data_IF_723893177542
#
_entry.id   IF_723893177542
#
_cell.length_a   1.000
_cell.length_b   1.000
_cell.length_c   1.000
_cell.angle_alpha   90.00
_cell.angle_beta   90.00
_cell.angle_gamma   90.00
#
_symmetry.space_group_name_H-M   'P 1'
#
loop_
_entity.id
_entity.type
_entity.pdbx_description
1 polymer ?
#
# COMPACT_ATOMS: atom_id res chain seq x y z
N UNK A 1 25.17 32.27 26.98
CA UNK A 1 24.01 31.61 27.43
C UNK A 1 23.02 31.58 26.94
N UNK A 2 22.65 32.90 26.04
CA UNK A 2 21.60 33.17 25.22
C UNK A 2 21.43 32.00 23.80
N UNK A 3 23.09 31.71 23.49
CA UNK A 3 22.99 30.29 22.31
C UNK A 3 22.15 29.35 22.76
N UNK A 4 22.68 28.68 24.15
CA UNK A 4 22.12 27.45 24.49
C UNK A 4 21.21 27.44 24.34
N UNK A 5 20.14 28.88 25.19
CA UNK A 5 18.74 28.43 25.01
C UNK A 5 18.13 28.35 23.42
N UNK A 6 18.80 29.28 22.31
CA UNK A 6 18.24 28.69 21.60
C UNK A 6 18.51 27.23 20.77
N UNK A 7 19.49 26.79 20.93
CA UNK A 7 20.16 25.36 20.66
C UNK A 7 18.86 24.66 21.08
N UNK A 8 18.56 24.49 22.40
CA UNK A 8 17.87 23.74 23.26
C UNK A 8 16.39 23.97 22.66
N UNK A 9 15.93 25.21 22.28
CA UNK A 9 14.51 25.37 22.33
C UNK A 9 14.49 25.00 20.80
N UNK A 10 15.31 24.66 20.05
CA UNK A 10 15.27 24.01 18.18
C UNK A 10 15.47 22.53 18.50
N UNK A 11 15.78 22.24 19.16
CA UNK A 11 15.94 20.21 20.17
C UNK A 11 14.56 19.85 20.17
N UNK A 12 14.08 20.54 21.03
CA UNK A 12 12.81 20.58 21.66
C UNK A 12 11.45 20.71 20.72
N UNK A 13 12.07 21.90 19.39
CA UNK A 13 11.09 22.04 18.27
C UNK A 13 10.75 20.93 17.68
N UNK A 14 12.29 19.94 17.31
CA UNK A 14 12.61 18.99 16.37
C UNK A 14 11.95 17.73 16.76
N UNK A 15 12.09 17.67 18.41
CA UNK A 15 11.32 16.39 18.95
C UNK A 15 10.04 16.35 18.75
N UNK A 16 9.51 17.68 19.33
CA UNK A 16 7.96 17.47 19.16
C UNK A 16 7.62 17.28 17.58
N UNK A 17 8.07 17.94 16.75
CA UNK A 17 7.48 17.78 15.08
C UNK A 17 8.10 16.62 14.75
N UNK A 18 8.59 15.59 15.30
CA UNK A 18 9.03 14.26 15.28
C UNK A 18 7.97 13.45 15.56
N UNK A 19 7.77 13.56 17.04
CA UNK A 19 6.68 12.52 17.64
C UNK A 19 5.53 13.10 17.02
N UNK A 20 5.03 14.49 16.64
CA UNK A 20 4.18 14.62 15.60
C UNK A 20 3.61 13.71 14.38
N UNK A 21 5.00 13.40 13.85
CA UNK A 21 4.82 13.01 11.89
C UNK A 21 4.96 11.32 12.41
N UNK A 22 5.64 11.06 13.64
CA UNK A 22 5.09 9.40 13.88
C UNK A 22 4.01 9.05 14.54
N UNK A 23 3.31 9.79 15.41
CA UNK A 23 1.93 9.60 15.59
C UNK A 23 0.74 9.87 14.44
N UNK A 24 1.38 10.88 13.72
CA UNK A 24 0.16 10.73 12.21
C UNK A 24 0.21 9.97 11.47
N UNK A 25 1.28 9.39 11.27
CA UNK A 25 2.12 8.08 10.39
C UNK A 25 1.17 7.08 10.69
N UNK A 26 1.51 6.94 12.25
CA UNK A 26 0.93 5.59 13.08
C UNK A 26 -0.51 5.41 12.59
N UNK A 27 -1.23 6.40 13.11
CA UNK A 27 -2.87 6.85 12.83
C UNK A 27 -2.70 6.36 11.62
N UNK A 28 -2.58 6.89 10.26
CA UNK A 28 -2.44 6.63 9.12
C UNK A 28 -2.51 5.39 8.82
N UNK A 29 -1.33 4.55 9.36
CA UNK A 29 -0.77 3.28 8.71
C UNK A 29 -2.52 2.30 9.22
N UNK A 30 -2.87 2.53 10.43
CA UNK A 30 -3.83 1.84 11.13
C UNK A 30 -4.84 1.74 10.52
N UNK A 31 -5.35 3.28 10.12
CA UNK A 31 -6.43 3.30 9.15
C UNK A 31 -6.68 3.06 8.03
N UNK A 32 -5.77 2.68 6.73
CA UNK A 32 -5.32 1.73 5.70
C UNK A 32 -5.45 0.61 6.36
N UNK A 33 -4.65 0.14 7.74
CA UNK A 33 -5.13 -1.50 7.55
C UNK A 33 -6.81 -1.65 7.98
N UNK A 34 -7.21 -1.05 8.57
CA UNK A 34 -8.50 -1.47 9.17
C UNK A 34 -9.49 -0.84 7.69
N UNK A 35 -9.55 -0.30 6.86
CA UNK A 35 -10.09 -0.07 5.33
C UNK A 35 -9.60 -1.54 4.62
N UNK A 36 -8.24 -1.59 4.54
CA UNK A 36 -7.81 -2.93 3.84
C UNK A 36 -8.34 -4.13 4.34
N UNK A 37 -8.82 -3.98 5.74
CA UNK A 37 -9.32 -5.54 6.27
C UNK A 37 -10.86 -5.47 5.96
N UNK A 38 -11.44 -3.93 6.60
CA UNK A 38 -13.12 -4.40 5.72
C UNK A 38 -13.25 -4.38 4.80
N UNK A 39 -12.64 -3.74 3.57
CA UNK A 39 -13.00 -3.67 2.26
C UNK A 39 -12.93 -5.44 1.82
N UNK A 40 -11.74 -6.36 1.93
CA UNK A 40 -11.18 -7.87 2.14
C UNK A 40 -12.39 -8.28 2.62
N UNK A 41 -13.21 -7.98 3.98
CA UNK A 41 -14.40 -8.84 4.76
C UNK A 41 -15.58 -8.81 3.52
N UNK A 42 -16.28 -7.18 3.00
CA UNK A 42 -16.96 -6.96 2.05
C UNK A 42 -16.93 -8.22 0.82
N UNK A 43 -15.30 -8.33 0.26
CA UNK A 43 -15.78 -8.84 -0.70
C UNK A 43 -15.19 -10.39 -0.50
N UNK A 44 -14.98 -11.15 0.52
CA UNK A 44 -15.45 -12.43 0.61
C UNK A 44 -16.84 -12.80 1.45
N UNK A 45 -17.47 -11.86 1.61
CA UNK A 45 -19.03 -12.13 1.97
C UNK A 45 -19.42 -11.97 1.03
N UNK A 46 -19.37 -10.73 0.14
CA UNK A 46 -19.78 -11.28 -1.40
C UNK A 46 -19.26 -12.62 -2.36
N UNK A 47 -17.84 -13.10 -2.15
CA UNK A 47 -18.32 -13.90 -2.88
C UNK A 47 -18.30 -15.23 -2.19
N UNK A 48 -18.24 -15.47 -0.98
CA UNK A 48 -19.35 -16.75 -0.51
C UNK A 48 -21.07 -16.77 -0.57
N UNK A 49 -21.47 -15.07 -1.00
CA UNK A 49 -22.95 -15.39 -1.26
C UNK A 49 -23.25 -15.83 -2.77
N UNK A 50 -22.37 -15.74 -3.62
CA UNK A 50 -22.65 -15.84 -5.16
C UNK A 50 -22.04 -17.78 -4.80
N UNK A 51 -21.26 -18.19 -4.02
CA UNK A 51 -21.09 -19.91 -4.13
C UNK A 51 -22.08 -20.02 -3.63
N UNK A 52 -23.12 -19.97 -2.27
CA UNK A 52 -24.08 -20.28 -1.63
C UNK A 52 -25.47 -20.30 -2.41
N UNK A 53 -25.29 -18.75 -2.67
CA UNK A 53 -26.97 -18.66 -3.00
C UNK A 53 -27.35 -18.53 -4.19
N UNK A 54 -26.17 -18.54 -5.21
CA UNK A 54 -26.00 -18.95 -6.89
C UNK A 54 -26.16 -17.11 -6.97
N UNK A 55 -26.30 -16.97 -8.65
CA UNK A 55 -26.66 -16.11 -9.51
C UNK A 55 -27.93 -15.15 -9.52
N UNK A 56 -28.69 -16.16 -9.28
CA UNK A 56 -30.48 -14.76 -8.75
C UNK A 56 -30.30 -14.24 -7.54
N UNK A 57 -29.69 -14.20 -6.97
CA UNK A 57 -30.09 -13.13 -5.89
C UNK A 57 -29.56 -11.81 -6.22
N UNK A 58 -30.67 -10.85 -6.68
CA UNK A 58 -30.28 -9.17 -6.91
C UNK A 58 -29.24 -8.78 -6.07
N UNK A 59 -29.53 -9.24 -4.62
CA UNK A 59 -28.86 -8.32 -3.61
C UNK A 59 -27.21 -8.40 -4.02
N UNK A 60 -26.84 -9.27 -4.65
CA UNK A 60 -25.24 -9.76 -5.10
C UNK A 60 -24.87 -8.26 -6.20
N UNK A 61 -25.71 -7.65 -7.24
CA UNK A 61 -25.21 -7.00 -8.02
C UNK A 61 -25.43 -5.15 -7.25
N UNK A 62 -26.44 -5.33 -6.32
CA UNK A 62 -26.19 -4.33 -5.86
C UNK A 62 -24.95 -3.97 -4.29
N UNK A 63 -24.45 -5.23 -3.97
CA UNK A 63 -23.58 -5.13 -2.83
C UNK A 63 -22.42 -5.19 -4.21
N UNK A 64 -22.22 -5.77 -5.01
CA UNK A 64 -21.24 -5.51 -5.86
C UNK A 64 -20.70 -4.19 -6.25
N UNK A 65 -21.87 -3.46 -7.02
CA UNK A 65 -21.71 -2.10 -7.00
C UNK A 65 -21.03 -1.38 -5.67
N UNK A 66 -21.93 -1.49 -5.00
CA UNK A 66 -21.58 -0.75 -3.44
C UNK A 66 -19.70 -1.00 -3.60
N UNK A 67 -18.82 -2.19 -3.49
CA UNK A 67 -18.01 -2.35 -2.99
C UNK A 67 -17.23 -1.83 -4.28
N UNK A 68 -17.36 -1.78 -5.33
CA UNK A 68 -16.58 -0.98 -6.07
C UNK A 68 -16.69 0.79 -6.25
N UNK A 69 -17.78 1.18 -5.82
CA UNK A 69 -17.73 2.76 -5.70
C UNK A 69 -16.81 2.76 -4.56
N UNK A 70 -16.96 2.27 -2.92
CA UNK A 70 -16.16 2.71 -2.06
C UNK A 70 -14.68 2.31 -2.49
N UNK A 71 -14.53 1.11 -3.28
CA UNK A 71 -13.35 0.66 -3.80
C UNK A 71 -12.18 2.35 -4.72
N UNK A 72 -13.39 2.80 -5.28
CA UNK A 72 -12.98 3.70 -5.99
C UNK A 72 -12.83 5.21 -5.12
N UNK A 73 -14.16 5.56 -4.47
CA UNK A 73 -13.66 6.77 -3.08
C UNK A 73 -12.63 6.29 -2.37
N UNK A 74 -11.68 5.00 -2.13
CA UNK A 74 -10.99 4.90 -1.33
C UNK A 74 -9.35 4.56 -2.29
N UNK A 75 -9.56 4.44 -3.51
CA UNK A 75 -8.24 4.97 -4.11
C UNK A 75 -8.03 6.44 -4.40
N UNK A 76 -9.24 7.03 -4.35
CA UNK A 76 -9.08 8.51 -4.60
C UNK A 76 -9.02 9.01 -3.26
N UNK A 77 -8.78 8.85 -2.31
CA UNK A 77 -8.42 9.18 -0.91
C UNK A 77 -7.13 9.25 -0.68
N UNK A 78 -6.98 7.59 -0.71
CA UNK A 78 -5.32 7.32 -0.17
C UNK A 78 -4.39 7.56 -1.23
N UNK A 79 -4.63 7.22 -2.75
CA UNK A 79 -3.28 6.93 -3.53
C UNK A 79 -2.36 8.12 -4.00
N UNK A 80 -3.23 9.27 -3.97
CA UNK A 80 -2.00 10.31 -3.10
C UNK A 80 -0.60 10.04 -2.21
N UNK A 81 -1.39 10.17 -1.09
CA UNK A 81 -0.46 10.56 0.22
C UNK A 81 0.29 8.92 -0.15
N UNK A 82 -0.18 7.75 -0.62
CA UNK A 82 0.27 6.30 -1.07
C UNK A 82 1.68 6.64 -2.46
N UNK A 83 1.32 7.34 -3.00
CA UNK A 83 2.14 7.78 -3.84
C UNK A 83 3.25 9.03 -3.38
N UNK A 84 2.97 9.59 -2.47
CA UNK A 84 4.05 10.62 -1.97
C UNK A 84 5.19 9.62 -0.96
N UNK A 85 4.42 8.59 -0.28
CA UNK A 85 5.22 7.01 0.29
C UNK A 85 6.34 6.44 -0.56
N UNK A 86 5.93 6.10 -1.93
CA UNK A 86 6.34 5.38 -2.86
C UNK A 86 7.67 6.31 -2.88
N UNK A 87 7.82 7.62 -3.20
CA UNK A 87 8.96 8.53 -3.56
C UNK A 87 9.32 8.70 -2.68
N UNK A 88 9.36 8.61 -0.92
CA UNK A 88 10.15 9.48 0.15
C UNK A 88 10.61 7.85 -0.19
N UNK A 89 10.20 6.50 0.41
CA UNK A 89 10.61 4.88 0.18
C UNK A 89 11.87 5.01 -0.33
N UNK A 90 11.53 5.59 -1.61
CA UNK A 90 13.09 5.43 -2.70
C UNK A 90 14.48 6.01 -2.21
N UNK A 91 13.90 7.19 -1.83
CA UNK A 91 15.26 8.14 -1.45
C UNK A 91 15.89 7.87 -0.10
N UNK A 92 15.38 7.81 0.97
CA UNK A 92 15.08 7.41 2.34
C UNK A 92 16.22 6.77 2.75
N UNK A 93 15.71 5.43 2.39
CA UNK A 93 16.61 4.42 2.68
C UNK A 93 18.12 4.08 1.79
N UNK A 94 18.27 4.75 0.85
CA UNK A 94 19.65 5.16 0.13
C UNK A 94 20.53 6.13 1.27
N UNK A 95 19.69 7.16 1.91
CA UNK A 95 20.60 8.03 2.58
C UNK A 95 21.10 6.98 4.15
N UNK A 96 20.38 6.05 4.81
CA UNK A 96 20.49 5.62 5.64
C UNK A 96 21.67 4.85 5.44
N UNK A 97 21.51 4.15 3.99
CA UNK A 97 22.20 2.59 3.80
C UNK A 97 23.76 3.18 3.58
N UNK A 98 23.64 4.41 2.94
CA UNK A 98 25.23 4.86 2.55
C UNK A 98 25.58 5.11 4.13
N UNK A 99 24.98 5.62 5.06
CA UNK A 99 25.38 6.10 6.29
C UNK A 99 25.78 5.23 7.19
N UNK A 100 25.17 3.31 7.33
CA UNK A 100 25.64 2.36 7.21
C UNK A 100 26.79 2.03 7.51
N UNK A 101 26.77 2.36 6.00
CA UNK A 101 28.60 1.66 5.11
C UNK A 101 29.98 2.47 6.04
N UNK A 102 29.45 3.81 5.71
CA UNK A 102 30.62 4.54 6.99
C UNK A 102 30.95 3.83 8.40
N UNK A 103 29.48 4.12 8.70
CA UNK A 103 29.67 3.51 10.69
C UNK A 103 30.20 2.74 10.90
N UNK A 104 30.26 1.45 9.92
CA UNK A 104 30.89 0.47 9.94
C UNK A 104 32.17 0.39 9.45
N UNK A 105 32.72 0.93 8.48
CA UNK A 105 33.99 1.55 8.21
C UNK A 105 34.67 2.12 9.44
N UNK A 106 33.83 3.01 10.42
CA UNK A 106 34.51 4.13 11.64
C UNK A 106 34.19 2.74 13.14
N UNK A 107 33.71 1.52 12.60
CA UNK A 107 33.78 0.79 13.97
C UNK A 107 32.65 1.55 14.96
N UNK A 108 31.54 2.68 14.19
CA UNK A 108 30.59 3.36 15.54
C UNK A 108 29.59 2.64 15.91
N UNK A 109 28.84 2.38 17.48
CA UNK A 109 28.22 1.85 17.51
C UNK A 109 26.57 2.46 17.08
N UNK A 110 26.56 3.81 16.67
CA UNK A 110 25.49 3.93 15.49
C UNK A 110 25.25 3.49 14.87
N UNK A 111 25.60 2.41 14.22
CA UNK A 111 25.35 1.04 13.27
C UNK A 111 23.97 0.61 13.32
N UNK A 112 23.91 0.39 14.24
CA UNK A 112 22.56 -0.79 14.77
C UNK A 112 21.29 0.62 14.94
N UNK A 113 20.64 1.82 15.27
CA UNK A 113 20.40 2.65 15.03
C UNK A 113 20.38 3.15 13.64
N UNK A 114 20.78 2.75 12.83
CA UNK A 114 20.67 3.18 11.24
C UNK A 114 20.13 2.05 10.79
N UNK A 115 20.48 0.78 11.05
CA UNK A 115 19.83 -0.49 10.74
C UNK A 115 18.55 -0.33 11.07
N UNK A 116 18.36 -0.09 12.14
CA UNK A 116 17.19 -0.03 12.97
C UNK A 116 15.77 0.97 12.08
N UNK A 117 16.72 2.21 11.39
CA UNK A 117 15.85 3.00 10.86
C UNK A 117 15.58 2.74 9.54
N UNK A 118 16.37 1.61 8.67
CA UNK A 118 16.17 1.11 7.44
C UNK A 118 14.72 0.32 7.20
N UNK A 119 14.95 -0.51 8.45
CA UNK A 119 14.03 -1.75 8.10
C UNK A 119 12.72 -0.62 8.66
N UNK A 120 12.62 0.41 9.49
CA UNK A 120 11.26 0.77 9.81
C UNK A 120 11.14 1.95 8.28
N UNK A 121 11.99 2.17 7.72
CA UNK A 121 11.71 2.93 6.45
C UNK A 121 11.54 2.32 4.80
N UNK A 122 11.66 0.94 5.30
CA UNK A 122 11.34 -0.04 4.09
C UNK A 122 9.99 -0.67 4.68
N UNK A 123 9.39 -0.83 5.27
CA UNK A 123 8.18 -1.75 6.38
C UNK A 123 7.11 -0.78 5.45
N UNK A 124 7.25 0.72 5.72
CA UNK A 124 6.26 1.70 5.41
C UNK A 124 5.34 1.64 4.28
N UNK A 125 6.32 1.38 2.69
CA UNK A 125 5.95 0.96 1.28
C UNK A 125 5.42 -0.74 1.62
N UNK A 126 6.39 -1.42 1.92
CA UNK A 126 5.86 -2.77 2.22
C UNK A 126 4.71 -2.95 2.94
N UNK A 127 4.14 -2.70 3.46
CA UNK A 127 2.58 -3.25 4.11
C UNK A 127 1.68 -2.04 3.41
N UNK A 128 2.04 -0.92 2.72
CA UNK A 128 0.90 -0.43 1.74
C UNK A 128 0.95 -0.97 0.81
N UNK A 129 1.76 -1.45 -0.01
CA UNK A 129 1.64 -2.54 -1.61
C UNK A 129 1.32 -3.78 -1.10
N UNK A 130 1.55 -4.31 0.29
CA UNK A 130 0.68 -5.45 0.78
C UNK A 130 -0.72 -5.41 0.90
N UNK A 131 -1.57 -4.08 1.47
CA UNK A 131 -2.52 -4.14 1.67
C UNK A 131 -3.59 -3.73 0.05
N UNK A 132 -2.93 -3.25 -0.59
CA UNK A 132 -3.27 -2.95 -2.22
C UNK A 132 -3.37 -4.40 -2.97
N UNK A 133 -2.07 -4.80 -2.39
CA UNK A 133 -2.26 -6.86 -3.16
C UNK A 133 -3.23 -7.54 -2.63
N UNK A 134 -3.31 -7.66 -1.02
CA UNK A 134 -4.63 -8.05 -0.74
C UNK A 134 -5.94 -8.10 -0.93
N UNK A 135 -6.33 -6.32 -1.68
CA UNK A 135 -7.35 -5.99 -2.24
C UNK A 135 -7.76 -6.90 -3.35
N UNK A 136 -6.23 -6.77 -4.49
CA UNK A 136 -6.41 -7.13 -5.81
C UNK A 136 -6.49 -8.77 -5.91
N UNK A 137 -6.04 -9.38 -4.94
CA UNK A 137 -6.44 -10.91 -4.58
C UNK A 137 -8.11 -11.16 -4.33
N UNK A 138 -8.09 -10.52 -2.88
CA UNK A 138 -9.70 -10.49 -3.04
C UNK A 138 -10.58 -10.16 -4.23
N UNK A 139 -10.47 -9.40 -4.98
CA UNK A 139 -10.84 -9.01 -6.29
C UNK A 139 -11.04 -10.00 -7.18
N UNK A 140 -9.48 -10.84 -7.67
CA UNK A 140 -9.39 -11.59 -8.48
C UNK A 140 -10.56 -12.90 -8.14
N UNK A 141 -10.13 -13.29 -6.50
CA UNK A 141 -11.23 -14.43 -6.53
C UNK A 141 -12.53 -14.31 -6.23
N UNK A 142 -13.07 -13.03 -6.19
CA UNK A 142 -14.31 -12.77 -7.05
C UNK A 142 -14.85 -12.69 -8.26
N UNK A 143 -13.81 -12.75 -9.22
CA UNK A 143 -13.94 -13.00 -10.50
C UNK A 143 -14.19 -14.01 -10.97
N UNK A 144 -13.33 -15.27 -10.49
CA UNK A 144 -13.12 -16.36 -10.20
C UNK A 144 -14.56 -17.42 -9.54
N UNK A 145 -15.12 -16.56 -8.65
CA UNK A 145 -16.05 -17.31 -7.82
C UNK A 145 -17.49 -17.03 -8.80
N UNK A 146 -17.42 -15.84 -9.52
CA UNK A 146 -18.63 -14.98 -10.49
C UNK A 146 -18.35 -15.91 -11.90
N UNK A 147 -17.13 -16.00 -12.31
CA UNK A 147 -17.02 -16.71 -13.31
C UNK A 147 -17.63 -18.36 -13.42
N UNK A 148 -16.98 -18.87 -12.38
CA UNK A 148 -17.54 -20.00 -12.10
C UNK A 148 -18.90 -20.43 -11.47
N UNK A 149 -19.65 -19.86 -11.37
CA UNK A 149 -21.15 -19.90 -11.05
C UNK A 149 -22.03 -20.26 -12.72
N UNK A 150 -22.91 -20.66 -12.17
CA UNK A 150 -23.95 -21.35 -13.34
C UNK A 150 -24.57 -20.19 -14.17
N UNK A 151 -23.80 -18.93 -14.42
CA UNK A 151 -24.86 -17.57 -14.69
C UNK A 151 -25.55 -18.03 -16.28
N UNK A 152 -25.07 -18.74 -16.85
CA UNK A 152 -25.53 -19.25 -18.55
C UNK A 152 -26.72 -19.62 -18.21
N UNK A 153 -27.04 -20.81 -17.41
CA UNK A 153 -28.47 -20.75 -17.30
C UNK A 153 -29.11 -19.99 -17.04
N UNK A 154 -29.30 -19.27 -16.18
CA UNK A 154 -30.04 -17.92 -16.09
C UNK A 154 -30.96 -16.98 -16.97
N UNK A 155 -31.77 -16.77 -15.68
CA UNK A 155 -32.54 -15.51 -17.07
C UNK A 155 -31.81 -14.38 -17.50
N UNK A 156 -31.97 -13.58 -19.07
CA UNK A 156 -31.53 -13.22 -19.85
C UNK A 156 -31.07 -11.35 -18.96
N UNK A 157 -32.15 -11.20 -17.82
CA UNK A 157 -31.48 -10.32 -16.82
C UNK A 157 -30.34 -10.34 -15.93
N UNK A 158 -30.36 -11.78 -15.08
CA UNK A 158 -29.42 -12.34 -14.27
C UNK A 158 -28.16 -12.16 -15.16
N UNK A 159 -28.57 -12.72 -15.83
CA UNK A 159 -26.96 -12.99 -16.74
C UNK A 159 -26.27 -11.70 -16.97
N UNK A 160 -26.92 -10.77 -17.49
CA UNK A 160 -26.41 -9.76 -18.29
C UNK A 160 -25.77 -9.15 -16.59
N UNK A 161 -26.25 -8.93 -15.80
CA UNK A 161 -25.75 -8.31 -14.63
C UNK A 161 -24.16 -9.15 -14.28
N UNK A 162 -24.36 -10.14 -14.17
CA UNK A 162 -22.94 -11.20 -13.88
C UNK A 162 -21.90 -11.02 -14.71
N UNK A 163 -22.40 -10.94 -15.83
CA UNK A 163 -21.51 -10.62 -17.34
C UNK A 163 -20.66 -9.42 -16.75
N UNK A 164 -21.64 -8.40 -16.56
CA UNK A 164 -20.97 -6.64 -15.97
C UNK A 164 -20.48 -6.67 -14.92
N UNK A 165 -20.58 -7.66 -13.98
CA UNK A 165 -19.60 -7.63 -12.78
C UNK A 165 -18.29 -8.52 -13.12
N UNK A 166 -18.27 -9.60 -14.01
CA UNK A 166 -17.14 -10.19 -14.30
C UNK A 166 -16.46 -9.14 -15.57
N UNK A 167 -16.90 -8.76 -16.21
CA UNK A 167 -16.20 -7.92 -17.29
C UNK A 167 -15.68 -6.43 -16.50
N UNK A 168 -16.12 -6.04 -14.67
CA UNK A 168 -15.79 -5.07 -14.21
C UNK A 168 -14.33 -5.66 -13.61
N UNK A 169 -14.15 -7.03 -13.20
CA UNK A 169 -13.47 -7.63 -12.01
C UNK A 169 -12.79 -8.39 -13.23
N UNK A 170 -12.68 -8.15 -14.39
CA UNK A 170 -11.51 -8.46 -15.82
C UNK A 170 -10.37 -8.17 -15.40
N UNK A 171 -10.53 -6.60 -15.31
CA UNK A 171 -9.29 -5.44 -14.89
C UNK A 171 -9.26 -6.03 -13.84
N UNK A 172 -7.96 -6.42 -13.43
CA UNK A 172 -7.59 -5.88 -11.65
C UNK A 172 -8.17 -4.51 -11.61
N UNK A 173 -8.90 -4.39 -10.28
CA UNK A 173 -9.35 -3.16 -9.69
C UNK A 173 -8.43 -2.72 -9.01
N UNK A 174 -7.23 -2.67 -9.38
CA UNK A 174 -5.76 -1.94 -8.96
C UNK A 174 -5.87 -0.62 -7.77
N UNK A 175 -5.21 -0.74 -6.98
CA UNK A 175 -5.25 0.49 -6.04
C UNK A 175 -4.29 1.05 -6.88
N UNK A 176 -4.50 2.50 -8.20
CA UNK A 176 -3.62 2.80 -8.66
C UNK A 176 -3.69 4.53 -8.43
N UNK A 177 -2.56 4.93 -8.44
CA UNK A 177 -2.00 6.31 -8.51
C UNK A 177 -2.15 7.06 -9.99
N UNK A 178 -3.26 7.75 -10.67
CA UNK A 178 -3.51 8.09 -12.02
C UNK A 178 -2.48 7.74 -12.92
N UNK A 179 -3.16 5.76 -13.12
CA UNK A 179 -2.30 5.06 -14.05
C UNK A 179 -0.54 4.93 -14.06
N UNK A 180 0.50 5.78 -13.12
CA UNK A 180 1.21 6.03 -13.11
C UNK A 180 1.74 4.82 -12.47
N UNK A 181 1.29 4.41 -11.22
CA UNK A 181 2.21 3.45 -10.46
C UNK A 181 0.10 2.25 -9.69
N UNK A 182 0.41 1.24 -9.69
CA UNK A 182 0.12 0.38 -9.34
C UNK A 182 0.24 -0.31 -7.84
N UNK A 183 -0.31 -0.16 -6.68
CA UNK A 183 -0.34 -0.12 -5.46
C UNK A 183 -0.03 -1.86 -5.33
N UNK A 184 0.89 -2.79 -5.64
CA UNK A 184 1.08 -3.81 -5.78
C UNK A 184 2.70 -4.62 -5.05
N UNK A 185 2.75 -5.47 -4.97
CA UNK A 185 3.92 -6.44 -4.33
C UNK A 185 5.20 -5.89 -5.77
N UNK A 186 4.75 -6.08 -6.96
CA UNK A 186 5.56 -6.10 -8.43
C UNK A 186 6.24 -4.58 -8.10
N UNK A 187 5.49 -3.52 -7.29
CA UNK A 187 5.82 -2.10 -7.26
C UNK A 187 6.89 -2.20 -6.44
N UNK A 188 6.64 -2.54 -4.64
CA UNK A 188 8.07 -2.94 -4.06
C UNK A 188 8.77 -3.51 -4.39
N UNK A 189 8.96 -4.58 -5.43
CA UNK A 189 10.45 -5.07 -5.79
C UNK A 189 10.86 -3.60 -6.39
N UNK A 190 9.90 -2.69 -7.24
CA UNK A 190 10.95 -2.23 -8.76
C UNK A 190 11.21 -1.16 -7.41
N UNK A 191 10.61 -0.60 -5.82
CA UNK A 191 11.16 0.18 -5.23
C UNK A 191 12.44 -0.47 -4.71
N UNK A 192 12.36 -1.22 -4.32
CA UNK A 192 13.40 -2.00 -3.43
C UNK A 192 14.70 -2.12 -5.03
N UNK A 193 14.83 -2.63 -5.97
CA UNK A 193 15.16 -2.41 -6.98
C UNK A 193 16.03 -1.22 -6.83
N UNK A 194 15.42 -0.15 -6.95
CA UNK A 194 16.19 1.58 -7.06
C UNK A 194 16.64 1.63 -5.81
N UNK A 195 16.18 1.53 -4.94
CA UNK A 195 17.10 1.50 -3.57
C UNK A 195 18.31 1.04 -3.93
N UNK A 196 18.69 -0.19 -4.31
CA UNK A 196 20.12 -0.69 -4.56
C UNK A 196 20.91 -0.25 -5.74
N UNK A 197 20.37 0.04 -6.20
CA UNK A 197 21.02 0.59 -7.67
C UNK A 197 21.20 2.41 -7.36
N UNK A 198 20.69 3.28 -6.69
CA UNK A 198 20.71 4.78 -5.99
C UNK A 198 22.02 4.08 -5.06
N UNK A 199 21.89 3.36 -4.14
CA UNK A 199 22.80 2.75 -2.91
C UNK A 199 24.21 2.41 -3.87
N UNK A 200 24.21 1.48 -4.67
CA UNK A 200 25.11 1.40 -5.43
C UNK A 200 26.03 2.97 -6.06
N UNK A 201 25.01 3.36 -7.07
CA UNK A 201 25.66 4.90 -7.39
C UNK A 201 26.43 5.17 -6.58
N UNK A 202 26.02 6.02 -5.72
CA UNK A 202 26.68 6.82 -4.65
C UNK A 202 27.74 6.53 -3.86
N UNK A 203 28.04 5.11 -3.49
CA UNK A 203 28.71 4.39 -3.37
C UNK A 203 30.18 4.41 -4.48
N UNK A 204 29.75 4.42 -5.09
CA UNK A 204 30.77 4.20 -6.51
C UNK A 204 31.27 5.79 -6.56
N UNK A 205 30.40 6.73 -6.67
CA UNK A 205 31.23 8.08 -6.93
C UNK A 205 31.81 8.89 -5.28
N UNK A 206 31.63 7.56 -4.25
CA UNK A 206 32.84 8.36 -2.95
C UNK A 206 34.32 7.39 -2.82
N UNK A 207 33.99 6.60 -3.78
CA UNK A 207 35.31 5.72 -4.02
C UNK A 207 36.38 6.01 -5.40
N UNK A 208 35.46 7.50 -5.79
CA UNK A 208 36.52 7.90 -7.10
C UNK A 208 36.80 9.40 -6.88
#
# INVERSE_FOLDING_TARGET
MNELWSYVAGNIYISCVSLSAVFCYGAFSVLQFLVTFQMSAYLRVLQNRIETNGPRDKQIYYHHKTIIELLNEYNVLFSGVMYQEVVTASLQPCGYGYAIIKAIKSKDTAAFDLVYKILVSTSGPFIMCACGEEINQQVEKLHESSYSCKWYEEEPKVRRDIFTMMLITTRPITVNYRLFIAFNLPCFATISKGFYSYLTMIINFDEN
#
